data_IF_152232812091
#
_entry.id   IF_152232812091
#
_cell.length_a   1.000
_cell.length_b   1.000
_cell.length_c   1.000
_cell.angle_alpha   90.00
_cell.angle_beta   90.00
_cell.angle_gamma   90.00
#
_symmetry.space_group_name_H-M   'P 1'
#
loop_
_entity.id
_entity.type
_entity.pdbx_description
1 polymer ?
#
# COMPACT_ATOMS: atom_id res chain seq x y z
N UNK A 1 13.04 14.23 16.32
CA UNK A 1 12.20 15.36 15.74
C UNK A 1 11.06 15.24 15.61
N UNK A 2 10.07 16.58 15.28
CA UNK A 2 8.62 15.98 15.54
C UNK A 2 8.26 15.87 14.38
N UNK A 3 8.33 14.31 14.07
CA UNK A 3 7.19 13.61 12.55
C UNK A 3 5.99 14.95 12.67
N UNK A 4 5.69 15.36 10.93
CA UNK A 4 4.83 16.30 11.08
C UNK A 4 3.49 15.66 10.04
N UNK A 5 2.78 15.07 10.60
CA UNK A 5 1.91 14.18 9.82
C UNK A 5 1.14 15.19 9.22
N UNK A 6 1.03 14.54 7.97
CA UNK A 6 0.20 15.62 6.55
C UNK A 6 -1.15 14.68 6.44
N UNK A 7 -2.08 15.01 6.51
CA UNK A 7 -3.34 14.57 5.90
C UNK A 7 -3.74 15.34 4.49
N UNK A 8 -3.83 14.25 3.24
CA UNK A 8 -4.03 15.07 2.46
C UNK A 8 -5.70 14.47 1.85
N UNK A 9 -6.56 15.40 1.31
CA UNK A 9 -7.96 15.13 0.73
C UNK A 9 -7.80 14.00 -0.40
N UNK A 10 -8.59 13.74 -1.10
CA UNK A 10 -8.41 12.98 -2.62
C UNK A 10 -7.95 14.14 -3.46
N UNK A 11 -9.16 15.33 -3.40
CA UNK A 11 -8.81 16.39 -4.38
C UNK A 11 -6.76 16.85 -3.89
N UNK A 12 -6.68 16.67 -3.25
CA UNK A 12 -5.30 17.66 -3.01
C UNK A 12 -4.11 16.63 -2.95
N UNK A 13 -4.31 15.05 -3.30
CA UNK A 13 -3.56 14.53 -3.80
C UNK A 13 -2.67 14.50 -4.79
N UNK A 14 -1.51 14.65 -5.47
CA UNK A 14 -1.14 15.04 -6.17
C UNK A 14 -0.75 13.78 -7.68
N UNK A 15 -1.29 14.15 -8.64
CA UNK A 15 -1.04 13.21 -9.49
C UNK A 15 -0.25 13.61 -10.78
N UNK A 16 -0.04 12.95 -12.03
CA UNK A 16 0.26 13.77 -13.38
C UNK A 16 -0.55 14.15 -14.49
N UNK A 17 -1.27 15.03 -13.66
CA UNK A 17 -2.32 16.43 -14.09
C UNK A 17 -3.52 15.98 -14.39
N UNK A 18 -4.24 14.82 -13.67
CA UNK A 18 -5.71 14.51 -13.71
C UNK A 18 -6.14 14.83 -12.06
N UNK A 19 -7.58 15.02 -11.84
CA UNK A 19 -8.28 15.51 -10.43
C UNK A 19 -8.80 13.84 -10.59
N UNK A 20 -8.41 13.41 -9.50
CA UNK A 20 -8.83 12.09 -8.54
C UNK A 20 -10.45 12.16 -8.20
N UNK A 21 -10.55 13.09 -7.49
CA UNK A 21 -12.18 12.96 -7.32
C UNK A 21 -13.39 13.65 -8.83
N UNK A 22 -12.95 14.05 -9.50
CA UNK A 22 -13.69 14.35 -10.95
C UNK A 22 -13.62 12.92 -11.65
N UNK A 23 -12.61 12.48 -11.47
CA UNK A 23 -12.26 10.90 -12.37
C UNK A 23 -13.38 10.10 -11.66
N UNK A 24 -13.34 9.89 -10.63
CA UNK A 24 -13.69 8.69 -9.51
C UNK A 24 -14.84 9.17 -8.70
N UNK A 25 -16.04 10.00 -9.39
CA UNK A 25 -16.72 10.57 -8.05
C UNK A 25 -17.55 9.48 -6.63
N UNK A 26 -17.90 8.19 -7.33
CA UNK A 26 -17.94 7.77 -6.14
C UNK A 26 -16.95 7.31 -5.43
N UNK A 27 -16.09 7.74 -5.48
CA UNK A 27 -14.49 7.54 -4.65
C UNK A 27 -14.21 8.30 -3.51
N UNK A 28 -13.91 8.08 -2.74
CA UNK A 28 -13.13 9.37 -1.85
C UNK A 28 -11.52 8.62 -0.80
N UNK A 29 -10.97 9.18 -0.66
CA UNK A 29 -9.48 8.73 0.18
C UNK A 29 -9.14 9.84 0.73
N UNK A 30 -8.37 9.26 2.21
CA UNK A 30 -6.98 10.32 2.45
C UNK A 30 -5.85 9.79 2.44
N UNK A 31 -4.81 10.82 2.43
CA UNK A 31 -3.30 10.00 2.29
C UNK A 31 -2.73 10.58 3.82
N UNK A 32 -2.69 9.75 4.45
CA UNK A 32 -1.97 10.28 5.97
C UNK A 32 -0.54 9.96 5.78
N UNK A 33 0.87 11.32 5.46
CA UNK A 33 1.80 11.40 4.80
C UNK A 33 2.76 11.33 5.88
N UNK A 34 3.47 10.44 6.41
CA UNK A 34 4.71 10.93 7.64
C UNK A 34 5.74 10.53 7.37
N UNK A 35 6.74 11.91 7.30
CA UNK A 35 7.83 11.24 6.29
C UNK A 35 7.54 11.10 5.00
N UNK A 36 7.94 10.21 4.27
CA UNK A 36 7.64 9.85 2.94
C UNK A 36 7.04 8.40 3.04
N UNK A 37 6.50 8.02 4.43
CA UNK A 37 5.41 6.66 4.34
C UNK A 37 4.31 7.17 4.09
N UNK A 38 3.23 6.59 3.05
CA UNK A 38 2.34 7.03 2.22
C UNK A 38 0.93 5.99 2.89
N UNK A 39 0.14 6.15 3.84
CA UNK A 39 -1.14 5.29 4.68
C UNK A 39 -2.06 5.75 3.88
N UNK A 40 -2.90 5.15 3.02
CA UNK A 40 -4.37 5.46 2.92
C UNK A 40 -5.39 4.83 3.79
N UNK A 41 -6.43 6.15 3.72
CA UNK A 41 -7.83 5.35 3.80
C UNK A 41 -8.58 5.71 2.10
N UNK A 42 -9.06 4.65 2.25
CA UNK A 42 -9.93 4.66 1.49
C UNK A 42 -11.78 4.13 1.44
N UNK A 43 -12.51 4.74 0.46
CA UNK A 43 -13.76 4.26 0.76
C UNK A 43 -14.57 4.70 -0.56
N UNK A 44 -15.81 3.87 -0.54
CA UNK A 44 -16.59 3.98 -1.73
C UNK A 44 -17.79 4.73 -1.20
N UNK A 45 -18.50 5.88 -1.92
CA UNK A 45 -19.18 6.58 -1.29
C UNK A 45 -21.15 6.05 -1.31
N UNK A 46 -20.61 5.44 -2.59
CA UNK A 46 -22.39 4.91 -2.86
C UNK A 46 -22.48 3.29 -1.96
N UNK A 47 -21.40 2.45 -1.87
CA UNK A 47 -21.64 1.42 -0.82
C UNK A 47 -21.34 1.47 0.53
N UNK A 48 -20.83 2.66 1.09
CA UNK A 48 -20.79 2.77 2.70
C UNK A 48 -19.10 1.93 3.21
N UNK A 49 -18.80 1.64 2.27
CA UNK A 49 -17.74 0.34 2.58
C UNK A 49 -15.96 1.12 2.60
N UNK A 50 -15.19 0.99 3.64
CA UNK A 50 -14.14 1.61 4.27
C UNK A 50 -12.97 0.64 4.56
N UNK A 51 -11.63 0.90 3.66
CA UNK A 51 -10.55 0.01 4.35
C UNK A 51 -9.47 1.14 4.52
N UNK A 52 -8.13 0.65 5.31
CA UNK A 52 -7.23 1.44 5.96
C UNK A 52 -6.13 0.19 4.94
N UNK A 53 -4.73 0.94 4.64
CA UNK A 53 -3.52 0.34 4.32
C UNK A 53 -2.46 0.80 4.62
N UNK A 54 -1.71 0.46 5.60
CA UNK A 54 -0.41 0.79 5.78
C UNK A 54 -0.49 1.60 6.97
N UNK A 55 -1.38 1.60 7.92
CA UNK A 55 -1.32 2.49 9.03
C UNK A 55 -0.41 2.43 10.03
N UNK A 56 0.26 3.83 10.80
CA UNK A 56 1.74 3.93 11.27
C UNK A 56 0.91 3.76 12.11
N UNK A 57 2.12 3.31 13.28
CA UNK A 57 1.73 3.51 14.74
C UNK A 57 1.64 5.72 15.45
N UNK A 58 2.67 6.09 14.80
CA UNK A 58 2.78 7.22 14.96
C UNK A 58 1.59 8.39 14.83
N UNK A 59 1.24 7.55 13.73
CA UNK A 59 -0.83 8.71 13.16
C UNK A 59 -1.47 8.32 13.75
N UNK A 60 -1.42 7.25 15.33
CA UNK A 60 -2.52 6.97 16.00
C UNK A 60 -4.00 7.72 15.77
N UNK A 61 -3.55 9.50 16.70
CA UNK A 61 -4.49 9.99 16.87
C UNK A 61 -5.20 10.50 15.33
N UNK A 62 -4.50 10.86 14.60
CA UNK A 62 -5.17 11.22 13.37
C UNK A 62 -6.39 9.85 12.56
N UNK A 63 -5.74 8.11 12.41
CA UNK A 63 -6.03 7.56 11.95
C UNK A 63 -7.44 7.53 12.88
N UNK A 64 -7.60 7.42 14.07
CA UNK A 64 -9.05 6.87 14.82
C UNK A 64 -9.87 8.33 14.79
N UNK A 65 -9.41 9.88 14.48
CA UNK A 65 -10.43 10.19 14.14
C UNK A 65 -11.04 10.69 12.97
N UNK A 66 -10.05 10.26 11.58
CA UNK A 66 -10.93 10.07 10.33
C UNK A 66 -11.17 8.44 10.07
N UNK A 67 -11.04 7.45 11.18
CA UNK A 67 -12.23 6.70 11.11
C UNK A 67 -13.21 6.35 11.94
N UNK A 68 -13.39 7.72 12.62
CA UNK A 68 -14.73 7.84 13.85
C UNK A 68 -15.55 8.80 12.74
N UNK A 69 -14.71 9.70 12.12
CA UNK A 69 -15.70 10.30 10.85
C UNK A 69 -16.31 9.56 10.29
N UNK A 70 -16.01 9.01 9.43
CA UNK A 70 -16.28 7.64 8.14
C UNK A 70 -17.56 6.78 9.52
N UNK A 71 -16.74 6.18 10.61
CA UNK A 71 -18.14 5.55 11.39
C UNK A 71 -19.81 6.46 12.05
N UNK A 72 -19.45 7.63 12.32
CA UNK A 72 -20.32 8.46 12.29
C UNK A 72 -21.38 8.85 11.30
N UNK A 73 -20.03 8.81 9.73
CA UNK A 73 -21.05 8.93 8.90
C UNK A 73 -22.20 7.35 8.53
N UNK A 74 -22.18 6.40 9.30
CA UNK A 74 -22.35 5.26 8.91
C UNK A 74 -21.70 4.45 7.94
N UNK A 75 -20.19 5.30 7.56
CA UNK A 75 -19.53 3.55 6.70
C UNK A 75 -18.98 2.55 7.59
N UNK A 76 -18.88 1.84 6.97
CA UNK A 76 -18.48 0.34 7.33
C UNK A 76 -16.87 -0.48 7.03
N UNK A 77 -16.50 -0.59 7.83
CA UNK A 77 -14.86 -0.59 7.45
C UNK A 77 -14.56 -2.44 6.98
N UNK A 78 -14.17 -2.88 5.94
CA UNK A 78 -14.05 -4.19 5.20
C UNK A 78 -12.62 -4.90 5.53
N UNK A 79 -11.83 -4.05 6.01
CA UNK A 79 -10.43 -3.92 5.81
C UNK A 79 -9.05 -3.50 6.73
N UNK A 80 -8.44 -3.94 6.91
CA UNK A 80 -7.27 -3.09 7.35
C UNK A 80 -6.20 -4.05 6.78
N UNK A 81 -4.78 -3.17 6.32
CA UNK A 81 -4.38 -4.09 5.11
C UNK A 81 -2.91 -3.52 5.72
N UNK A 82 -1.93 -4.41 6.36
CA UNK A 82 -0.51 -4.60 6.20
C UNK A 82 -0.41 -5.40 4.82
N UNK A 83 0.57 -4.19 3.88
CA UNK A 83 0.61 -4.91 2.77
C UNK A 83 1.95 -5.76 2.63
N UNK A 84 3.14 -5.43 3.53
CA UNK A 84 4.07 -6.41 4.35
C UNK A 84 5.08 -6.01 5.34
N UNK A 85 5.83 -6.77 5.73
CA UNK A 85 6.69 -6.38 7.14
C UNK A 85 7.32 -5.39 7.00
N UNK A 86 7.14 -3.96 7.28
CA UNK A 86 7.60 -2.97 7.60
C UNK A 86 9.11 -3.14 8.21
N UNK A 87 10.36 -2.59 7.44
CA UNK A 87 11.48 -2.46 8.25
C UNK A 87 11.54 -0.84 8.47
N UNK A 88 10.80 0.21 8.21
CA UNK A 88 11.14 1.46 8.26
C UNK A 88 10.05 2.02 9.49
N UNK A 89 8.91 1.55 9.70
CA UNK A 89 7.84 1.95 10.57
C UNK A 89 7.75 1.38 11.50
N UNK A 90 6.84 1.31 12.47
CA UNK A 90 6.24 0.95 13.61
C UNK A 90 4.69 0.48 13.26
N UNK A 91 3.78 -0.78 12.27
CA UNK A 91 2.61 -0.82 11.90
C UNK A 91 1.54 -0.82 12.72
N UNK A 92 0.59 -0.36 13.27
CA UNK A 92 -0.28 0.06 13.70
C UNK A 92 -1.84 -0.51 13.82
N UNK A 93 -1.65 -1.28 12.05
CA UNK A 93 -2.67 -2.20 11.89
C UNK A 93 -3.67 -3.62 12.67
N UNK A 94 -2.98 -3.65 13.49
CA UNK A 94 -3.82 -4.61 14.46
C UNK A 94 -4.43 -3.80 15.60
N UNK A 95 -4.21 -2.77 15.89
CA UNK A 95 -4.77 -1.61 16.80
C UNK A 95 -6.03 -1.38 15.96
N UNK A 96 -5.83 -0.90 14.86
CA UNK A 96 -6.83 -0.37 14.45
C UNK A 96 -7.77 -0.80 13.46
N UNK A 97 -7.94 -2.25 13.33
CA UNK A 97 -8.54 -3.46 13.12
C UNK A 97 -9.80 -3.25 14.32
N UNK A 98 -8.94 -3.52 15.38
CA UNK A 98 -9.59 -3.71 16.84
C UNK A 98 -10.94 -2.26 16.65
N UNK A 99 -10.15 -1.22 16.96
CA UNK A 99 -10.95 -0.45 16.53
C UNK A 99 -12.10 0.03 15.62
N UNK A 100 -11.80 0.01 14.74
CA UNK A 100 -12.65 0.27 13.22
C UNK A 100 -13.82 -1.21 13.16
N UNK A 101 -13.26 -2.85 14.10
CA UNK A 101 -13.93 -3.44 13.89
C UNK A 101 -13.89 -4.31 12.90
N UNK A 102 -13.04 -4.10 11.70
CA UNK A 102 -12.64 -4.45 10.40
C UNK A 102 -11.35 -5.96 10.82
N UNK A 103 -11.06 -7.05 9.99
CA UNK A 103 -10.80 -7.78 10.22
C UNK A 103 -9.24 -7.39 10.06
N UNK A 104 -8.32 -7.89 10.19
CA UNK A 104 -6.95 -7.52 9.50
C UNK A 104 -6.52 -8.59 8.29
N UNK A 105 -5.82 -8.20 7.68
CA UNK A 105 -5.66 -8.73 6.47
C UNK A 105 -3.70 -8.30 6.15
N UNK A 106 -3.08 -9.43 6.02
CA UNK A 106 -2.10 -9.52 5.99
C UNK A 106 -1.58 -11.21 4.69
N UNK A 107 -0.53 -11.26 4.51
CA UNK A 107 0.19 -12.37 3.72
C UNK A 107 0.25 -13.48 4.61
N UNK A 108 0.10 -14.71 4.53
CA UNK A 108 0.17 -15.43 5.60
C UNK A 108 1.73 -15.81 6.07
N UNK A 109 2.91 -15.87 5.18
CA UNK A 109 4.32 -15.39 6.09
C UNK A 109 4.35 -14.55 6.70
N UNK A 110 3.43 -13.48 6.89
CA UNK A 110 4.11 -11.52 8.03
C UNK A 110 3.97 -12.71 9.32
N UNK A 111 4.72 -12.12 9.88
CA UNK A 111 5.59 -12.84 11.08
C UNK A 111 4.13 -12.55 12.14
N UNK A 112 3.28 -11.84 11.88
CA UNK A 112 2.34 -11.06 13.29
C UNK A 112 1.50 -12.45 13.47
N UNK A 113 1.26 -12.18 15.34
CA UNK A 113 0.68 -13.68 15.37
C UNK A 113 -1.25 -13.24 14.88
N UNK A 114 -1.72 -12.53 15.05
CA UNK A 114 -2.88 -11.50 14.56
C UNK A 114 -3.42 -11.21 13.77
N UNK A 115 -3.44 -11.83 12.75
CA UNK A 115 -4.40 -11.95 11.44
C UNK A 115 -5.41 -12.79 11.45
N UNK A 116 -6.38 -11.82 11.34
CA UNK A 116 -8.00 -12.14 10.79
C UNK A 116 -7.86 -13.31 9.34
N UNK A 117 -7.51 -12.19 8.46
CA UNK A 117 -7.51 -12.96 7.00
C UNK A 117 -5.89 -12.87 6.84
N UNK A 118 -5.29 -14.56 6.39
CA UNK A 118 -4.06 -15.10 6.02
C UNK A 118 -3.92 -14.99 4.61
N UNK A 119 -3.30 -14.25 3.43
CA UNK A 119 -3.39 -14.33 1.96
C UNK A 119 -2.22 -15.02 1.56
N UNK A 120 -2.56 -16.58 1.59
CA UNK A 120 -1.65 -17.36 0.75
C UNK A 120 -1.52 -17.59 -0.50
N UNK A 121 -2.28 -16.78 -1.21
CA UNK A 121 -2.68 -16.71 -3.05
C UNK A 121 -3.16 -15.67 -3.34
N UNK A 122 -3.26 -15.41 -4.74
CA UNK A 122 -3.98 -13.91 -5.48
C UNK A 122 -4.90 -14.90 -5.10
N UNK A 123 -5.94 -13.79 -4.08
CA UNK A 123 -7.25 -13.84 -3.12
C UNK A 123 -7.96 -12.21 -4.04
N UNK A 124 -9.59 -13.09 -3.86
CA UNK A 124 -10.59 -11.77 -4.19
C UNK A 124 -11.49 -11.66 -3.10
N UNK A 125 -11.47 -10.80 -2.31
CA UNK A 125 -13.13 -10.72 -1.13
C UNK A 125 -13.80 -9.96 -1.82
N UNK A 126 -14.99 -10.81 -2.23
CA UNK A 126 -16.31 -10.05 -2.34
C UNK A 126 -16.87 -8.45 -1.72
N UNK A 127 -16.71 -7.66 -1.77
CA UNK A 127 -17.31 -6.15 -1.19
C UNK A 127 -18.33 -5.57 -2.04
N UNK A 128 -19.40 -4.93 -1.30
CA UNK A 128 -20.78 -3.86 -2.27
C UNK A 128 -19.87 -2.72 -3.38
N UNK A 129 -18.62 -2.60 -3.04
CA UNK A 129 -18.18 -1.91 -3.96
C UNK A 129 -17.06 -2.64 -5.04
N UNK A 130 -17.26 -3.55 -5.06
CA UNK A 130 -16.75 -4.59 -6.30
C UNK A 130 -15.27 -5.75 -5.64
N UNK A 131 -15.13 -6.61 -5.95
CA UNK A 131 -14.05 -7.14 -5.29
C UNK A 131 -12.34 -6.13 -5.37
N UNK A 132 -11.81 -6.69 -3.67
CA UNK A 132 -11.23 -6.57 -3.25
C UNK A 132 -9.75 -7.69 -3.17
N UNK A 133 -9.30 -7.14 -4.49
CA UNK A 133 -8.31 -8.24 -4.57
C UNK A 133 -7.11 -7.84 -4.26
N UNK A 134 -6.17 -9.21 -3.39
CA UNK A 134 -4.93 -9.10 -2.99
C UNK A 134 -4.10 -10.04 -3.73
N UNK A 135 -3.16 -9.54 -4.66
CA UNK A 135 -2.04 -10.31 -5.05
C UNK A 135 -0.79 -10.77 -4.43
N UNK A 136 -0.48 -11.55 -3.65
CA UNK A 136 0.58 -12.15 -3.25
C UNK A 136 1.74 -11.27 -4.39
N UNK A 137 2.72 -10.39 -4.04
CA UNK A 137 3.51 -9.71 -4.98
C UNK A 137 5.42 -10.13 -4.31
N UNK A 138 5.89 -11.05 -3.81
CA UNK A 138 6.70 -10.80 -3.40
C UNK A 138 8.04 -10.18 -4.01
N UNK A 139 9.08 -9.87 -3.01
CA UNK A 139 10.39 -9.30 -4.12
C UNK A 139 11.01 -8.39 -3.04
N UNK A 140 9.97 -7.06 -2.56
CA UNK A 140 11.09 -6.51 -1.62
C UNK A 140 11.13 -7.06 -0.40
N UNK A 141 9.49 -7.63 -0.60
CA UNK A 141 9.48 -8.55 1.15
C UNK A 141 8.73 -9.90 0.24
N UNK A 142 8.97 -11.21 1.73
CA UNK A 142 8.70 -12.65 1.09
C UNK A 142 7.08 -12.39 1.49
N UNK A 143 6.44 -11.56 1.88
CA UNK A 143 4.94 -11.50 2.60
C UNK A 143 4.35 -10.15 1.88
N UNK A 144 5.33 -9.29 0.49
CA UNK A 144 4.62 -8.51 0.15
C UNK A 144 2.80 -8.82 -0.93
N UNK A 145 2.40 -7.87 -0.65
CA UNK A 145 0.98 -7.90 -1.16
C UNK A 145 0.69 -6.66 -1.74
N UNK A 146 0.43 -6.89 -2.98
CA UNK A 146 -0.17 -5.22 -3.79
C UNK A 146 -1.90 -5.86 -3.68
N UNK A 147 -2.92 -4.32 -2.93
CA UNK A 147 -4.01 -4.00 -3.54
C UNK A 147 -4.87 -3.88 -4.49
N UNK A 148 -5.90 -4.12 -5.39
CA UNK A 148 -6.42 -3.80 -6.12
C UNK A 148 -7.77 -3.37 -5.37
N UNK A 149 -8.42 -2.19 -5.56
CA UNK A 149 -10.09 -1.93 -4.72
C UNK A 149 -10.44 -1.12 -5.71
N UNK A 150 -11.74 -1.29 -6.75
CA UNK A 150 -12.11 -0.06 -7.53
C UNK A 150 -11.12 0.40 -8.61
N UNK A 151 -11.04 1.44 -8.85
CA UNK A 151 -9.59 1.78 -9.81
C UNK A 151 -8.29 1.96 -9.37
N UNK A 152 -8.05 1.65 -7.90
CA UNK A 152 -6.54 1.89 -7.04
C UNK A 152 -6.08 0.51 -7.24
N UNK A 153 -4.43 0.68 -7.53
CA UNK A 153 -3.68 -0.29 -6.95
C UNK A 153 -2.56 0.67 -6.10
N UNK A 154 -2.83 -0.09 -5.24
CA UNK A 154 -1.65 0.08 -3.87
C UNK A 154 -0.28 -1.04 -4.16
N UNK A 155 0.31 -0.48 -5.27
CA UNK A 155 1.68 -1.08 -5.12
C UNK A 155 2.95 -1.34 -4.07
N UNK A 156 1.91 -0.57 -2.66
CA UNK A 156 3.18 -0.62 -1.42
C UNK A 156 4.72 -0.34 -2.12
N UNK A 157 5.69 -0.65 -1.59
CA UNK A 157 6.98 -0.90 -1.61
C UNK A 157 7.27 -2.35 -3.23
N UNK A 158 6.57 -3.27 -3.41
CA UNK A 158 6.56 -3.88 -4.89
C UNK A 158 6.63 -2.68 -5.82
N UNK A 159 5.63 -1.73 -5.98
CA UNK A 159 5.61 -0.29 -6.97
C UNK A 159 5.44 0.94 -6.63
N UNK A 160 6.28 1.75 -6.77
CA UNK A 160 6.83 3.19 -6.18
C UNK A 160 5.80 4.12 -7.63
N UNK A 161 6.53 5.06 -7.43
CA UNK A 161 6.26 6.37 -8.56
C UNK A 161 7.39 5.95 -9.51
N UNK A 162 7.08 5.75 -10.69
CA UNK A 162 8.47 5.61 -11.53
C UNK A 162 9.04 4.69 -11.49
N UNK A 163 9.22 3.73 -9.86
CA UNK A 163 10.32 3.09 -9.26
C UNK A 163 9.74 1.96 -8.71
N UNK A 164 11.17 1.45 -8.14
CA UNK A 164 10.10 -0.12 -7.17
C UNK A 164 11.18 -0.11 -5.65
N UNK A 165 10.44 -0.66 -4.51
CA UNK A 165 11.09 -0.86 -3.77
C UNK A 165 12.61 -1.51 -3.75
N UNK A 166 13.08 -1.43 -2.70
CA UNK A 166 14.69 -2.11 -2.71
C UNK A 166 14.61 -3.65 -2.33
N UNK A 167 15.74 -4.33 -2.81
CA UNK A 167 15.68 -5.93 -2.68
C UNK A 167 16.36 -6.34 -1.52
N UNK A 168 17.34 -5.58 -0.93
CA UNK A 168 18.51 -5.60 -0.49
C UNK A 168 18.18 -6.26 1.09
N UNK A 169 17.56 -6.01 1.31
CA UNK A 169 16.90 -6.23 2.95
C UNK A 169 16.54 -7.89 2.83
N UNK A 170 16.70 -8.04 4.05
CA UNK A 170 16.42 -9.75 4.69
C UNK A 170 15.32 -10.09 4.25
N UNK A 171 15.33 -11.41 3.09
CA UNK A 171 14.06 -11.78 2.15
C UNK A 171 14.09 -11.19 1.34
N UNK A 172 14.52 -10.43 0.62
CA UNK A 172 14.47 -9.34 -0.78
C UNK A 172 14.92 -10.41 -1.75
N UNK A 173 13.85 -10.61 -2.95
CA UNK A 173 14.58 -11.47 -4.26
C UNK A 173 14.21 -10.72 -5.48
N UNK A 174 14.96 -10.04 -5.93
CA UNK A 174 14.75 -9.41 -6.98
C UNK A 174 13.88 -9.97 -8.28
N UNK A 175 14.54 -11.51 -8.31
CA UNK A 175 13.63 -12.37 -9.45
C UNK A 175 12.02 -12.73 -8.59
N UNK A 176 11.72 -12.63 -7.92
CA UNK A 176 10.42 -12.81 -7.53
C UNK A 176 9.90 -11.35 -7.83
N UNK A 177 10.65 -10.73 -7.12
CA UNK A 177 10.14 -9.30 -7.78
C UNK A 177 9.63 -8.56 -9.04
N UNK A 178 10.84 -8.90 -9.77
CA UNK A 178 10.14 -8.83 -11.64
C UNK A 178 8.54 -9.59 -11.69
N UNK A 179 8.84 -10.67 -11.39
CA UNK A 179 7.46 -11.94 -11.51
C UNK A 179 6.09 -11.25 -11.32
N UNK A 180 6.30 -10.36 -10.04
CA UNK A 180 5.55 -9.75 -9.54
C UNK A 180 5.32 -8.41 -9.78
N UNK A 181 5.95 -7.56 -10.46
CA UNK A 181 5.76 -6.98 -11.68
C UNK A 181 4.89 -6.79 -12.92
N UNK A 182 5.57 -8.22 -13.30
CA UNK A 182 4.74 -8.54 -14.61
C UNK A 182 2.93 -9.26 -13.91
N UNK A 183 2.58 -9.54 -12.69
CA UNK A 183 1.25 -10.37 -12.23
C UNK A 183 0.53 -8.70 -12.12
N UNK A 184 1.30 -7.91 -11.52
CA UNK A 184 0.55 -6.32 -11.11
C UNK A 184 0.09 -5.73 -12.49
N UNK A 185 1.17 -6.21 -13.94
CA UNK A 185 0.95 -5.46 -15.37
C UNK A 185 -0.48 -6.23 -15.35
N UNK A 186 0.04 -7.48 -15.52
CA UNK A 186 -1.59 -8.68 -16.24
C UNK A 186 -2.85 -7.91 -15.70
N UNK A 187 -2.85 -7.53 -14.11
CA UNK A 187 -4.07 -7.15 -13.75
C UNK A 187 -4.51 -5.43 -13.89
N UNK A 188 -4.04 -4.90 -14.26
CA UNK A 188 -3.81 -3.26 -14.28
C UNK A 188 -4.35 -2.88 -15.82
N UNK A 189 -5.57 -2.15 -15.33
CA UNK A 189 -5.91 -1.46 -16.49
C UNK A 189 -5.73 0.09 -16.96
N UNK A 190 -5.72 0.10 -18.15
CA UNK A 190 -5.32 1.46 -18.61
C UNK A 190 -5.20 3.20 -17.94
N UNK A 191 -6.59 3.19 -17.17
CA UNK A 191 -7.77 3.99 -16.12
C UNK A 191 -6.98 3.74 -14.91
N UNK A 192 -6.90 2.57 -14.62
CA UNK A 192 -6.52 2.59 -13.08
C UNK A 192 -5.16 3.58 -12.47
N UNK A 193 -5.58 3.99 -11.25
CA UNK A 193 -4.42 4.54 -10.95
C UNK A 193 -3.63 3.64 -9.62
N UNK A 194 -2.10 4.32 -9.94
CA UNK A 194 -1.41 3.13 -9.00
C UNK A 194 -0.83 4.63 -7.54
N UNK A 195 -0.73 3.87 -6.18
CA UNK A 195 -0.64 4.71 -5.13
C UNK A 195 0.12 3.45 -4.76
N UNK A 196 1.70 4.57 -4.31
CA UNK A 196 2.59 3.74 -3.92
C UNK A 196 2.92 4.03 -2.52
N UNK A 197 3.73 2.92 -2.14
CA UNK A 197 4.07 2.87 -0.20
C UNK A 197 4.78 3.95 0.12
N UNK A 198 5.71 4.62 -0.69
CA UNK A 198 6.60 5.98 -0.55
C UNK A 198 6.40 6.21 -1.49
N UNK A 199 6.59 7.73 -1.29
CA UNK A 199 6.43 9.11 -1.92
C UNK A 199 7.63 10.40 -1.45
N UNK A 200 8.67 10.35 -1.76
CA UNK A 200 9.63 11.60 -1.74
C UNK A 200 9.28 12.69 -1.88
N UNK A 201 8.51 13.31 -3.30
CA UNK A 201 7.47 13.93 -3.89
C UNK A 201 6.18 14.05 -2.88
N UNK A 202 5.97 13.63 -2.02
CA UNK A 202 4.89 14.15 -1.20
C UNK A 202 3.61 13.49 -1.04
N UNK A 203 3.61 12.40 -1.55
CA UNK A 203 2.50 11.37 -1.90
C UNK A 203 1.62 11.95 -3.46
N UNK A 204 2.23 11.68 -4.45
CA UNK A 204 1.97 11.22 -5.95
C UNK A 204 1.45 10.09 -6.44
N UNK A 205 0.17 10.49 -6.64
CA UNK A 205 -0.41 9.47 -7.11
C UNK A 205 -0.31 9.18 -9.14
N UNK A 206 -0.13 7.98 -9.81
CA UNK A 206 -0.52 7.87 -11.18
C UNK A 206 -1.06 7.34 -11.69
N UNK A 207 -1.03 7.79 -13.23
CA UNK A 207 -1.95 6.63 -14.00
C UNK A 207 -1.21 5.65 -14.79
N UNK A 208 -1.75 4.30 -14.47
CA UNK A 208 -1.16 3.34 -14.80
C UNK A 208 -0.31 3.52 -16.58
N UNK A 209 -1.28 4.64 -17.11
CA UNK A 209 -0.28 4.87 -18.50
C UNK A 209 0.69 5.13 -18.09
N UNK A 210 1.24 6.67 -17.55
CA UNK A 210 2.09 7.32 -16.56
C UNK A 210 3.20 6.35 -16.11
N UNK A 211 3.10 5.09 -15.43
CA UNK A 211 3.60 4.27 -14.89
C UNK A 211 4.33 3.46 -15.89
N UNK A 212 3.58 2.50 -16.47
CA UNK A 212 3.83 2.06 -18.28
C UNK A 212 4.96 3.11 -19.11
N UNK A 213 5.05 4.37 -18.89
CA UNK A 213 5.85 4.87 -19.80
C UNK A 213 7.22 5.50 -18.82
N UNK A 214 6.70 5.68 -17.18
CA UNK A 214 7.94 6.53 -17.17
C UNK A 214 8.87 5.30 -16.43
N UNK A 215 8.10 4.47 -15.94
CA UNK A 215 9.00 3.24 -15.17
C UNK A 215 10.05 2.50 -15.77
N UNK A 216 11.64 2.82 -15.39
CA UNK A 216 12.07 1.85 -16.25
C UNK A 216 12.09 0.23 -15.65
N UNK A 217 11.79 0.08 -14.68
CA UNK A 217 11.66 -1.14 -14.03
C UNK A 217 10.48 -1.78 -14.56
N UNK A 218 9.41 -1.09 -15.35
CA UNK A 218 8.41 -1.88 -15.58
C UNK A 218 8.70 -1.88 -17.35
N UNK A 219 9.78 -1.44 -17.89
CA UNK A 219 10.26 -1.60 -19.29
C UNK A 219 11.06 -2.63 -19.44
N UNK A 220 12.11 -3.06 -18.00
CA UNK A 220 12.91 -3.94 -18.60
C UNK A 220 12.78 -5.34 -18.78
N UNK A 221 13.78 -6.31 -19.43
CA UNK A 221 13.51 -7.60 -19.16
C UNK A 221 14.18 -8.04 -17.71
N UNK A 222 13.75 -9.33 -17.62
CA UNK A 222 13.74 -9.95 -16.32
C UNK A 222 15.90 -10.05 -15.98
N UNK A 223 16.70 -10.05 -16.88
CA UNK A 223 17.95 -10.15 -16.42
C UNK A 223 18.71 -8.95 -16.66
N UNK A 224 18.16 -7.97 -17.04
CA UNK A 224 18.46 -6.73 -16.73
C UNK A 224 17.66 -6.33 -15.16
N UNK A 225 16.45 -6.14 -15.20
CA UNK A 225 16.07 -6.05 -13.78
C UNK A 225 16.82 -6.55 -12.72
N UNK A 226 17.14 -8.28 -12.51
CA UNK A 226 17.58 -9.00 -11.51
C UNK A 226 19.26 -8.31 -11.12
N UNK A 227 19.67 -8.20 -11.89
CA UNK A 227 20.79 -7.73 -12.45
C UNK A 227 21.28 -6.00 -11.77
N UNK A 228 20.26 -5.19 -12.13
CA UNK A 228 20.49 -4.24 -11.32
C UNK A 228 19.81 -4.11 -10.03
N UNK A 229 18.46 -4.58 -9.64
CA UNK A 229 17.92 -4.95 -8.37
C UNK A 229 18.93 -5.37 -7.93
N UNK A 230 19.45 -6.16 -7.84
CA UNK A 230 20.01 -7.58 -7.02
C UNK A 230 21.88 -6.84 -6.84
N UNK A 231 22.15 -5.77 -7.37
CA UNK A 231 23.45 -4.87 -7.20
C UNK A 231 23.16 -3.71 -6.40
N UNK A 232 22.10 -3.20 -6.15
CA UNK A 232 21.52 -2.09 -5.35
C UNK A 232 21.93 -2.75 -3.99
N UNK A 233 22.98 -1.69 -3.18
CA UNK A 233 23.17 -1.66 -1.34
C UNK A 233 22.98 -0.17 -1.16
N UNK A 234 21.89 -0.09 -0.22
CA UNK A 234 21.75 0.82 0.39
C UNK A 234 21.71 0.78 2.17
N UNK A 235 21.93 1.82 2.62
CA UNK A 235 21.99 1.93 4.09
C UNK A 235 20.32 1.67 4.80
N UNK A 236 20.62 0.62 6.07
CA UNK A 236 19.55 0.18 6.58
C UNK A 236 18.58 1.17 7.12
N UNK A 237 17.40 1.23 6.96
CA UNK A 237 16.37 1.98 7.45
C UNK A 237 16.93 2.21 9.04
N UNK A 238 16.77 3.13 9.48
CA UNK A 238 17.33 3.63 10.87
C UNK A 238 16.79 3.15 12.07
N UNK A 239 15.51 2.21 12.09
CA UNK A 239 14.75 1.76 13.36
C UNK A 239 14.43 0.34 12.38
N UNK A 240 15.39 0.05 12.05
CA UNK A 240 15.41 -1.61 11.29
C UNK A 240 15.08 -2.44 12.54
N UNK A 241 15.98 -2.60 13.37
CA UNK A 241 15.77 -3.73 14.34
C UNK A 241 14.33 -3.13 15.06
N UNK A 242 13.96 -2.39 15.88
CA UNK A 242 12.72 -1.70 16.46
C UNK A 242 11.32 -2.02 15.30
N UNK A 243 11.50 -1.66 14.32
CA UNK A 243 10.15 -2.17 13.42
C UNK A 243 10.22 -3.48 13.41
N UNK A 244 10.96 -4.23 12.74
CA UNK A 244 11.36 -5.50 12.75
C UNK A 244 10.24 -6.20 14.14
N UNK A 245 11.13 -6.13 15.60
CA UNK A 245 10.44 -6.68 16.59
C UNK A 245 9.15 -6.26 16.84
N UNK A 246 8.85 -5.21 16.81
CA UNK A 246 7.28 -5.02 16.98
C UNK A 246 6.44 -5.18 15.80
N UNK A 247 6.38 -5.00 15.05
CA UNK A 247 5.63 -5.69 14.10
C UNK A 247 5.29 -7.49 13.94
N UNK A 248 6.72 -8.03 14.32
CA UNK A 248 6.59 -9.63 14.57
C UNK A 248 5.70 -10.02 15.92
N UNK A 249 4.87 -8.99 16.62
CA UNK A 249 4.12 -8.99 17.50
C UNK A 249 2.67 -9.71 17.25
#
# INVERSE_FOLDING_TARGET
>A
MTHSTLVKTFAQIATDGFDLSARWPDWDMRLVLNDDNCTYLMWNKKTGEAAWVDPMKEDWETLVSESRKLMEQGYRFIAVVDSHTHADHISNASELARFTGAPLVQHEKAPSRRIDIRVSRDTALTTAAGPFKLLCTPGHTPDSVTLIWGPFILGADTLLYADTGRDDLPGGDPAAHYESLQKIKAHAAPDMVMLPGHDGAGGRASSWATQLSESASLAQDRETFVREAGSYVGPAPKILKESLFENFK
#
